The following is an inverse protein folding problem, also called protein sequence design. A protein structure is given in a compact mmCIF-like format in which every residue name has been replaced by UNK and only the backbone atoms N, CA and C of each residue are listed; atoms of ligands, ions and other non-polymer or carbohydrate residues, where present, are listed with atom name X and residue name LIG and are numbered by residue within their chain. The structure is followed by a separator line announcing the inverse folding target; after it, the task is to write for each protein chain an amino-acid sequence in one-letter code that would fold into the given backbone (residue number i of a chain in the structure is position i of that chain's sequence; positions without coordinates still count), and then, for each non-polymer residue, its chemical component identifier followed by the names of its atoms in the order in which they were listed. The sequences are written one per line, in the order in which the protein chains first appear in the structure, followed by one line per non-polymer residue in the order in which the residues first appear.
data_IF_825595045122
#
_entry.id   IF_825595045122
#
_cell.length_a   1.000
_cell.length_b   1.000
_cell.length_c   1.000
_cell.angle_alpha   90.00
_cell.angle_beta   90.00
_cell.angle_gamma   90.00
#
_symmetry.space_group_name_H-M   'P 1'
#
loop_
_entity.id
_entity.type
_entity.pdbx_description
1 polymer ?
#
# COMPACT_ATOMS: atom_id res chain seq x y z
N UNK A 1 4.57 -7.67 26.86
CA UNK A 1 4.06 -6.28 25.83
C UNK A 1 2.39 -6.23 26.20
N UNK A 2 2.37 -4.42 26.37
CA UNK A 2 0.55 -4.26 26.73
C UNK A 2 -0.10 -3.99 25.39
N UNK A 3 -1.26 -4.28 25.67
CA UNK A 3 -2.29 -4.50 24.55
C UNK A 3 -1.69 -3.86 23.37
N UNK A 4 -1.56 -2.25 23.51
CA UNK A 4 -1.46 -0.96 22.67
C UNK A 4 -0.29 -1.35 21.74
N UNK A 5 0.70 -2.30 22.00
CA UNK A 5 2.23 -2.43 21.63
C UNK A 5 2.26 -3.54 20.80
N UNK A 6 1.75 -4.65 21.11
CA UNK A 6 1.01 -5.73 19.73
C UNK A 6 -0.17 -5.15 18.79
N UNK A 7 -0.83 -4.21 19.13
CA UNK A 7 -1.81 -3.54 18.35
C UNK A 7 -1.29 -2.88 17.18
N UNK A 8 0.12 -1.38 17.44
CA UNK A 8 0.68 -1.45 17.15
C UNK A 8 1.64 -1.95 15.71
N UNK A 9 2.16 -3.14 16.21
CA UNK A 9 2.79 -4.44 15.26
C UNK A 9 1.66 -4.99 14.25
N UNK A 10 0.55 -4.96 14.67
CA UNK A 10 -0.11 -5.97 13.82
C UNK A 10 -0.59 -4.82 12.86
N UNK A 11 -0.67 -3.62 13.19
CA UNK A 11 -1.47 -2.40 12.31
C UNK A 11 -0.01 -2.31 11.25
N UNK A 12 1.36 -2.11 11.80
CA UNK A 12 2.35 -1.93 10.65
C UNK A 12 2.22 -3.49 10.30
N UNK A 13 2.25 -4.71 10.23
CA UNK A 13 1.89 -5.98 9.50
C UNK A 13 1.22 -5.58 8.21
N UNK A 14 -0.13 -5.14 8.81
CA UNK A 14 -1.02 -4.91 7.71
C UNK A 14 -0.49 -4.39 6.73
N UNK A 15 -0.02 -2.75 7.21
CA UNK A 15 0.44 -2.18 5.73
C UNK A 15 1.77 -2.05 5.58
N UNK A 16 2.08 -2.98 5.44
CA UNK A 16 3.47 -3.67 4.96
C UNK A 16 2.89 -4.48 4.01
N UNK A 17 2.21 -5.72 4.24
CA UNK A 17 1.64 -6.68 4.02
C UNK A 17 0.54 -5.71 2.52
N UNK A 18 0.17 -4.68 2.96
CA UNK A 18 -0.62 -3.96 1.35
C UNK A 18 0.52 -3.51 0.51
N UNK A 19 1.38 -2.91 1.11
CA UNK A 19 2.46 -2.63 0.00
C UNK A 19 3.04 -3.67 -0.90
N UNK A 20 3.47 -4.77 -0.05
CA UNK A 20 3.87 -6.04 -0.43
C UNK A 20 2.97 -6.38 -1.95
N UNK A 21 1.74 -6.68 -1.33
CA UNK A 21 0.74 -7.58 -2.22
C UNK A 21 0.31 -6.60 -3.37
N UNK A 22 -0.05 -5.00 -3.08
CA UNK A 22 -0.28 -4.31 -4.40
C UNK A 22 0.87 -3.66 -5.34
N UNK A 23 2.04 -3.58 -5.24
CA UNK A 23 3.02 -3.56 -5.84
C UNK A 23 3.37 -4.18 -7.23
N UNK A 24 2.94 -5.86 -7.49
CA UNK A 24 3.40 -6.54 -8.61
C UNK A 24 2.29 -6.44 -9.49
N UNK A 25 1.43 -6.26 -9.04
CA UNK A 25 -0.22 -5.94 -10.22
C UNK A 25 0.10 -4.53 -10.73
N UNK A 26 0.25 -3.76 -9.66
CA UNK A 26 0.31 -2.16 -10.22
C UNK A 26 1.56 -2.25 -10.91
N UNK A 27 2.29 -2.53 -11.22
CA UNK A 27 3.74 -2.85 -12.31
C UNK A 27 3.18 -3.06 -13.46
N UNK A 28 2.40 -4.04 -13.63
CA UNK A 28 1.44 -4.68 -14.80
C UNK A 28 0.34 -3.39 -15.03
N UNK A 29 0.29 -3.28 -14.42
CA UNK A 29 -0.71 -1.89 -14.75
C UNK A 29 -0.10 -1.24 -15.49
N UNK A 30 1.05 -0.36 -14.86
CA UNK A 30 1.61 0.91 -15.64
C UNK A 30 2.47 0.38 -16.71
N UNK A 31 2.72 -1.05 -16.97
CA UNK A 31 3.33 -1.54 -18.21
C UNK A 31 2.26 -1.79 -19.29
N UNK A 32 1.04 -1.89 -19.13
CA UNK A 32 0.25 -1.77 -20.32
C UNK A 32 -0.13 -0.70 -21.10
N UNK A 33 0.51 0.44 -21.07
CA UNK A 33 0.31 1.52 -21.53
C UNK A 33 2.16 1.95 -21.75
N UNK A 34 2.86 1.32 -22.59
CA UNK A 34 4.35 1.82 -22.39
C UNK A 34 4.40 3.17 -23.19
N UNK A 35 5.77 3.98 -23.17
CA UNK A 35 6.83 3.79 -22.40
C UNK A 35 6.80 4.52 -21.20
N UNK A 36 6.25 4.05 -19.70
CA UNK A 36 6.65 4.57 -18.58
C UNK A 36 7.84 4.33 -17.86
N UNK A 37 8.43 5.14 -17.40
CA UNK A 37 9.76 4.77 -16.42
C UNK A 37 8.87 4.80 -14.87
N UNK A 38 9.99 4.80 -14.09
CA UNK A 38 10.04 4.08 -12.69
C UNK A 38 9.05 5.19 -11.80
N UNK A 39 8.82 5.97 -12.24
CA UNK A 39 7.26 7.57 -11.68
C UNK A 39 6.11 6.72 -12.05
N UNK A 40 5.51 5.95 -13.12
CA UNK A 40 4.98 6.10 -13.44
C UNK A 40 4.22 4.79 -12.30
N UNK A 41 5.16 3.42 -12.21
CA UNK A 41 5.74 2.57 -11.57
C UNK A 41 5.11 2.80 -10.02
N UNK A 42 5.78 3.69 -9.49
CA UNK A 42 5.74 4.23 -8.12
C UNK A 42 4.12 5.01 -7.80
N UNK A 43 3.63 5.54 -8.79
CA UNK A 43 2.07 6.31 -8.56
C UNK A 43 1.15 5.52 -9.10
N UNK A 44 1.08 4.36 -9.66
CA UNK A 44 0.41 3.43 -9.81
C UNK A 44 0.51 2.72 -8.73
N UNK A 45 1.83 2.00 -7.93
CA UNK A 45 1.87 1.32 -6.49
C UNK A 45 1.26 2.59 -5.63
N UNK A 46 1.92 3.60 -5.28
CA UNK A 46 0.95 4.25 -4.29
C UNK A 46 -0.50 4.58 -4.24
N UNK A 47 -0.89 4.34 -5.76
CA UNK A 47 -2.65 4.32 -5.83
C UNK A 47 -3.09 3.47 -5.15
N UNK A 48 -2.60 2.24 -5.62
CA UNK A 48 -3.48 1.16 -5.19
C UNK A 48 -2.90 1.02 -4.01
N UNK A 49 -1.63 1.48 -3.31
CA UNK A 49 -2.22 1.26 -2.06
C UNK A 49 -3.13 2.09 -0.98
N UNK A 50 -3.15 2.88 -1.36
CA UNK A 50 -4.52 3.87 -1.38
C UNK A 50 -5.60 3.53 -1.19
N UNK A 51 -5.57 2.64 -2.28
CA UNK A 51 -7.01 2.13 -2.69
C UNK A 51 -7.25 0.71 -1.88
N UNK A 52 -6.30 0.03 -1.03
CA UNK A 52 -5.99 -0.81 -0.14
C UNK A 52 -6.29 -0.72 1.58
N UNK A 53 -5.94 1.01 1.37
CA UNK A 53 -5.57 1.58 2.46
C UNK A 53 -6.68 1.54 3.68
N UNK A 54 -7.75 1.58 3.14
CA UNK A 54 -9.28 1.19 4.26
C UNK A 54 -9.70 -0.39 4.59
N UNK A 55 -8.10 -1.51 4.12
CA UNK A 55 -8.15 -2.69 4.94
C UNK A 55 -7.75 -3.08 6.23
N UNK A 56 -6.56 -1.69 6.52
CA UNK A 56 -6.16 -1.05 7.52
C UNK A 56 -7.09 -0.20 8.69
N UNK A 57 -7.35 0.81 7.84
CA UNK A 57 -8.43 1.43 8.87
C UNK A 57 -9.49 0.51 9.23
N UNK A 58 -10.09 -0.32 8.68
CA UNK A 58 -10.93 -1.38 9.36
C UNK A 58 -10.67 -2.40 10.38
N UNK A 59 -8.75 -2.81 10.55
CA UNK A 59 -8.47 -3.34 11.74
C UNK A 59 -8.48 -2.38 12.85
N UNK A 60 -8.17 -1.22 12.60
CA UNK A 60 -8.00 -0.44 14.01
C UNK A 60 -9.50 -0.13 14.55
N UNK A 61 -10.59 0.13 13.60
CA UNK A 61 -12.36 -0.14 14.31
C UNK A 61 -12.16 -0.98 14.70
N UNK A 62 -11.89 -2.36 14.49
CA UNK A 62 -12.21 -3.92 15.28
C UNK A 62 -11.85 -3.73 16.19
N UNK A 63 -9.87 -3.44 16.64
CA UNK A 63 -9.23 -2.67 17.66
C UNK A 63 -9.93 -1.39 18.96
N UNK A 64 -10.87 -1.52 18.31
CA UNK A 64 -10.81 0.00 18.79
C UNK A 64 -11.39 0.41 20.44
N UNK A 65 -11.52 -0.73 20.93
CA UNK A 65 -11.90 -0.97 22.73
C UNK A 65 -10.05 -0.94 23.13
N UNK A 66 -9.04 -2.09 22.33
CA UNK A 66 -7.96 -1.87 22.96
C UNK A 66 -7.10 -0.81 22.72
N UNK A 67 -7.52 0.04 22.17
CA UNK A 67 -6.89 1.20 21.65
C UNK A 67 -7.06 2.28 22.78
N UNK A 68 -8.56 2.51 23.24
CA UNK A 68 -9.33 3.94 24.24
C UNK A 68 -9.00 5.12 23.23
N UNK A 69 -8.66 5.90 24.43
CA UNK A 69 -8.22 7.15 23.98
C UNK A 69 -7.44 7.38 23.09
N UNK A 70 -6.51 7.11 22.47
CA UNK A 70 -5.29 7.20 22.03
C UNK A 70 -5.84 6.12 20.24
N UNK A 71 -7.00 5.57 20.27
CA UNK A 71 -7.99 4.91 18.70
C UNK A 71 -7.75 6.05 17.86
N UNK A 72 -8.33 7.21 18.51
CA UNK A 72 -8.85 8.58 17.65
C UNK A 72 -7.87 8.99 16.93
N UNK A 73 -6.72 9.75 17.76
CA UNK A 73 -5.39 9.95 17.40
C UNK A 73 -4.55 9.17 16.49
N UNK A 74 -4.75 7.91 16.52
CA UNK A 74 -4.16 6.86 15.44
C UNK A 74 -4.87 7.05 14.57
N UNK A 75 -6.09 6.95 14.32
CA UNK A 75 -6.85 7.02 13.33
C UNK A 75 -7.13 8.18 12.29
N UNK A 76 -6.73 9.73 13.16
CA UNK A 76 -6.78 10.32 12.21
C UNK A 76 -5.66 11.06 11.63
N UNK A 77 -4.28 10.85 12.43
CA UNK A 77 -3.33 10.20 11.99
C UNK A 77 -2.60 9.63 10.45
N UNK A 78 -3.67 8.29 10.65
CA UNK A 78 -3.48 7.24 9.84
C UNK A 78 -4.36 8.26 8.16
N UNK A 79 -5.35 8.49 8.68
CA UNK A 79 -6.50 9.26 7.65
C UNK A 79 -5.64 10.30 6.69
N UNK A 80 -4.60 11.30 7.73
CA UNK A 80 -3.63 12.13 7.46
C UNK A 80 -2.60 11.63 6.58
N UNK A 81 -2.09 10.58 6.94
CA UNK A 81 -0.67 10.01 5.85
C UNK A 81 -1.61 9.49 4.42
N UNK A 82 -2.56 8.84 4.96
CA UNK A 82 -3.49 8.37 3.47
C UNK A 82 -3.28 9.23 2.95
N UNK A 83 -4.46 10.45 3.29
CA UNK A 83 -4.85 11.43 2.17
C UNK A 83 -3.38 12.31 1.92
N UNK A 84 -2.03 12.42 2.83
CA UNK A 84 -1.10 13.13 1.91
C UNK A 84 -0.48 12.54 1.02
N UNK A 85 -0.48 11.00 1.18
CA UNK A 85 -0.36 10.12 -0.17
C UNK A 85 -0.81 10.26 -1.07
N UNK A 86 -2.59 9.80 -1.26
CA UNK A 86 -3.30 9.88 -2.41
C UNK A 86 -2.82 11.37 -3.04
N UNK A 87 -2.65 12.31 -2.15
CA UNK A 87 -3.01 13.83 -2.95
C UNK A 87 -1.86 14.08 -3.81
N UNK A 88 -0.14 13.77 -3.12
CA UNK A 88 0.97 13.42 -3.75
C UNK A 88 0.59 12.66 -5.04
N UNK A 89 0.51 11.26 -5.28
CA UNK A 89 0.13 10.43 -6.10
C UNK A 89 -0.71 11.37 -7.27
N UNK A 90 -1.95 11.72 -6.68
CA UNK A 90 -2.56 12.14 -7.44
C UNK A 90 -2.06 13.40 -8.49
N UNK A 91 -1.65 14.27 -7.65
CA UNK A 91 -0.45 15.40 -8.12
C UNK A 91 0.35 15.10 -9.26
N UNK A 92 1.23 14.03 -9.17
CA UNK A 92 2.38 13.47 -9.97
C UNK A 92 2.12 12.39 -10.64
N UNK A 93 0.74 12.08 -10.68
CA UNK A 93 0.07 11.65 -12.16
C UNK A 93 -0.69 12.40 -12.95
N UNK A 94 -1.64 13.72 -12.84
CA UNK A 94 -1.37 14.77 -13.31
C UNK A 94 -0.70 14.80 -14.46
N UNK A 95 0.71 15.11 -14.76
CA UNK A 95 1.18 15.11 -16.06
C UNK A 95 1.37 14.02 -16.86
N UNK A 96 1.80 13.28 -15.96
CA UNK A 96 1.76 11.88 -16.37
C UNK A 96 0.48 11.37 -17.45
N UNK A 97 -0.19 11.78 -17.36
CA UNK A 97 -1.77 11.10 -17.98
C UNK A 97 -1.90 12.51 -18.85
N UNK A 98 -2.02 13.67 -19.01
CA UNK A 98 -2.13 14.78 -19.57
C UNK A 98 -2.55 14.58 -21.24
N UNK A 99 -1.34 13.71 -21.72
CA UNK A 99 -1.36 13.55 -23.43
C UNK A 99 -2.74 12.10 -23.56
N UNK A 100 -2.78 11.29 -22.33
CA UNK A 100 -3.77 10.18 -22.66
C UNK A 100 -5.04 10.72 -22.16
N UNK A 101 -5.28 11.58 -21.75
CA UNK A 101 -6.73 12.30 -21.14
C UNK A 101 -7.14 12.40 -22.63
N UNK A 102 -9.45 11.87 -22.10
CA UNK A 102 -10.08 12.36 -23.12
C UNK A 102 -10.51 13.84 -23.50
N UNK A 103 -10.32 14.07 -24.57
CA UNK A 103 -10.72 16.21 -24.67
C UNK A 103 -11.66 16.09 -23.84
N UNK A 104 -11.76 17.08 -22.44
CA UNK A 104 -12.49 17.61 -21.72
C UNK A 104 -12.71 17.03 -20.25
N UNK A 105 -12.07 16.09 -20.56
CA UNK A 105 -11.77 15.06 -18.81
C UNK A 105 -11.18 15.73 -18.12
N UNK A 106 -10.83 16.25 -16.88
CA UNK A 106 -10.72 16.36 -16.02
C UNK A 106 -10.26 15.43 -14.80
N UNK A 107 -9.68 14.77 -14.35
CA UNK A 107 -9.40 13.49 -13.71
C UNK A 107 -9.01 14.69 -12.20
N UNK A 108 -10.52 14.26 -11.28
CA UNK A 108 -10.10 15.41 -10.03
C UNK A 108 -9.84 14.48 -8.73
N UNK A 109 -9.35 14.72 -7.98
CA UNK A 109 -8.75 14.23 -6.46
C UNK A 109 -10.05 13.09 -5.92
N UNK A 110 -11.30 13.38 -6.22
CA UNK A 110 -12.43 12.16 -5.59
C UNK A 110 -12.56 11.44 -6.82
N UNK A 111 -11.95 11.72 -8.29
CA UNK A 111 -12.38 10.78 -8.88
C UNK A 111 -10.99 9.67 -8.36
N UNK A 112 -9.89 9.91 -8.09
CA UNK A 112 -8.64 9.81 -8.70
C UNK A 112 -8.87 8.74 -7.24
N UNK A 113 -9.35 9.01 -6.00
CA UNK A 113 -9.90 8.06 -4.88
C UNK A 113 -10.51 7.07 -5.28
N UNK A 114 -11.59 6.88 -5.71
CA UNK A 114 -12.48 5.65 -6.03
C UNK A 114 -11.77 4.92 -7.51
N UNK A 115 -10.77 5.65 -8.53
CA UNK A 115 -9.97 4.54 -9.46
C UNK A 115 -8.51 3.94 -8.82
N UNK A 116 -8.65 4.48 -7.29
CA UNK A 116 -7.31 3.79 -6.46
C UNK A 116 -7.85 2.50 -6.14
N UNK A 117 -9.13 2.92 -5.63
CA UNK A 117 -9.78 1.52 -5.29
C UNK A 117 -9.79 0.08 -5.95
N UNK A 118 -10.35 0.93 -7.89
CA UNK A 118 -10.19 -0.14 -8.99
C UNK A 118 -9.07 -0.66 -8.94
N UNK A 119 -7.74 0.40 -9.15
CA UNK A 119 -6.22 -0.10 -9.11
C UNK A 119 -5.78 -0.97 -7.94
N UNK A 120 -6.31 -0.81 -6.99
CA UNK A 120 -5.94 -1.81 -6.04
C UNK A 120 -6.53 -3.05 -6.03
N UNK A 121 -8.04 -3.19 -7.03
CA UNK A 121 -8.57 -4.36 -7.05
C UNK A 121 -7.88 -5.49 -8.38
N UNK A 122 -7.85 -4.27 -9.23
CA UNK A 122 -6.72 -4.77 -10.39
C UNK A 122 -4.97 -5.63 -9.73
N UNK A 123 -4.86 -4.66 -9.07
CA UNK A 123 -3.39 -5.12 -8.76
C UNK A 123 -3.67 -6.28 -8.17
N UNK A 124 -4.18 -6.65 -7.24
CA UNK A 124 -4.24 -7.74 -6.25
C UNK A 124 -4.94 -9.08 -7.50
N UNK A 125 -5.55 -8.75 -8.49
CA UNK A 125 -6.15 -9.44 -9.41
C UNK A 125 -4.89 -10.30 -10.19
N UNK A 126 -4.25 -9.25 -10.69
CA UNK A 126 -2.85 -9.43 -11.71
C UNK A 126 -1.33 -10.11 -10.75
N UNK A 127 -1.73 -9.96 -9.72
CA UNK A 127 -0.97 -10.35 -8.72
C UNK A 127 0.09 -11.10 -8.99
N UNK A 128 -0.60 -12.97 -9.53
CA UNK A 128 0.39 -14.04 -10.22
C UNK A 128 1.13 -13.25 -11.30
N UNK A 129 0.46 -12.32 -12.33
CA UNK A 129 1.54 -11.67 -13.16
C UNK A 129 2.36 -11.00 -13.17
N UNK A 130 2.06 -10.23 -11.98
CA UNK A 130 3.17 -9.55 -11.86
C UNK A 130 3.80 -9.86 -10.87
N UNK A 131 3.98 -10.83 -9.95
CA UNK A 131 5.08 -11.39 -9.79
C UNK A 131 5.98 -11.86 -10.91
N UNK A 132 5.89 -12.36 -12.28
CA UNK A 132 6.43 -12.30 -13.81
C UNK A 132 6.59 -11.31 -14.04
N UNK A 133 6.51 -10.09 -14.20
CA UNK A 133 6.89 -9.07 -14.48
C UNK A 133 8.18 -8.39 -13.91
N UNK A 134 8.26 -8.82 -12.80
CA UNK A 134 9.92 -8.43 -11.93
C UNK A 134 11.01 -9.11 -12.80
N UNK A 135 10.70 -10.12 -13.17
CA UNK A 135 11.65 -10.94 -14.43
C UNK A 135 11.79 -10.52 -15.65
N UNK A 136 10.62 -9.97 -16.18
CA UNK A 136 9.98 -9.20 -17.40
C UNK A 136 11.46 -8.63 -18.11
N UNK A 137 11.67 -7.46 -17.18
CA UNK A 137 12.29 -6.46 -17.32
C UNK A 137 13.67 -5.53 -16.03
N UNK A 138 14.66 -5.35 -16.67
CA UNK A 138 15.58 -5.07 -15.80
C UNK A 138 15.07 -3.54 -14.62
N UNK A 139 14.55 -2.69 -15.73
CA UNK A 139 13.78 -1.57 -15.29
C UNK A 139 12.73 -1.85 -14.13
N UNK A 140 12.43 -2.78 -14.09
CA UNK A 140 11.73 -3.29 -12.50
C UNK A 140 12.49 -3.47 -11.23
N UNK A 141 14.09 -3.66 -11.77
CA UNK A 141 15.14 -4.38 -10.77
C UNK A 141 14.40 -3.58 -8.93
N UNK A 142 15.11 -2.35 -9.10
CA UNK A 142 14.58 -1.09 -8.15
C UNK A 142 13.32 -1.59 -6.82
N UNK A 143 12.48 -1.87 -8.00
CA UNK A 143 11.02 -2.22 -7.30
C UNK A 143 11.10 -3.51 -6.98
N UNK A 144 11.52 -4.05 -7.57
CA UNK A 144 11.65 -5.90 -7.00
C UNK A 144 12.42 -5.71 -5.35
N UNK A 145 13.73 -4.69 -5.57
CA UNK A 145 14.49 -4.88 -4.25
C UNK A 145 13.67 -4.17 -3.61
N UNK A 146 12.73 -2.95 -3.67
CA UNK A 146 11.85 -2.41 -2.09
C UNK A 146 11.23 -3.54 -2.27
N UNK A 147 9.98 -4.22 -2.83
CA UNK A 147 9.31 -4.98 -2.60
C UNK A 147 9.92 -6.27 -1.46
N UNK A 148 10.92 -6.78 -2.18
CA UNK A 148 11.65 -7.91 -1.13
C UNK A 148 12.04 -7.22 0.40
N UNK A 149 12.71 -6.33 -0.16
CA UNK A 149 12.64 -5.55 1.62
C UNK A 149 11.80 -5.07 2.37
N UNK A 150 11.02 -4.71 1.88
CA UNK A 150 9.23 -4.55 2.44
C UNK A 150 8.78 -6.37 2.77
N UNK A 151 9.13 -6.92 2.25
CA UNK A 151 8.48 -8.50 2.37
C UNK A 151 9.64 -8.82 3.48
N UNK A 152 10.63 -8.67 3.65
CA UNK A 152 11.47 -8.91 4.78
C UNK A 152 11.05 -8.28 6.21
N UNK A 153 11.01 -7.23 5.88
CA UNK A 153 10.58 -6.57 7.13
C UNK A 153 9.22 -6.55 7.89
N UNK A 154 8.02 -7.60 6.76
CA UNK A 154 7.01 -7.81 7.07
C UNK A 154 7.24 -9.07 8.14
N UNK A 155 8.19 -9.88 7.48
CA UNK A 155 8.38 -11.42 8.07
C UNK A 155 9.13 -11.19 9.41
N UNK A 156 10.29 -10.23 9.43
CA UNK A 156 11.52 -10.07 10.83
C UNK A 156 10.43 -9.49 11.75
N UNK A 157 9.36 -8.87 11.22
CA UNK A 157 7.98 -8.33 12.41
C UNK A 157 7.33 -9.21 12.81
N UNK A 158 6.59 -10.23 12.11
CA UNK A 158 5.99 -11.27 12.16
C UNK A 158 6.61 -11.88 12.96
N UNK A 159 8.12 -12.00 13.55
CA UNK A 159 8.98 -13.53 13.74
C UNK A 159 8.94 -12.81 15.79
N UNK A 160 9.38 -10.75 15.07
CA UNK A 160 9.87 -10.64 16.57
C UNK A 160 7.82 -10.68 17.67
N UNK A 161 7.12 -10.73 16.75
CA UNK A 161 5.90 -10.81 17.28
C UNK A 161 5.34 -11.81 18.48
N UNK A 162 5.85 -13.41 16.88
CA UNK A 162 5.65 -14.34 17.27
C UNK A 162 6.65 -15.00 18.44
N UNK A 163 7.99 -14.89 18.57
CA UNK A 163 8.49 -14.60 19.99
C UNK A 163 8.00 -14.09 21.07
N UNK A 164 7.52 -12.65 21.34
CA UNK A 164 6.79 -12.68 21.98
C UNK A 164 5.47 -13.34 22.64
N UNK A 165 4.85 -14.27 22.06
CA UNK A 165 4.08 -15.18 22.36
C UNK A 165 4.30 -16.24 22.82
N UNK A 166 5.91 -16.35 22.67
CA UNK A 166 5.96 -18.56 23.04
C UNK A 166 5.66 -18.53 25.08
N UNK A 167 6.08 -19.91 25.19
CA UNK A 167 5.87 -19.96 26.64
C UNK A 167 6.42 -19.86 27.86
N UNK A 168 7.39 -18.51 27.62
CA UNK A 168 8.81 -18.18 28.02
C UNK A 168 8.45 -16.39 28.33
N UNK A 169 6.71 -16.32 27.87
CA UNK A 169 6.54 -14.52 28.25
C UNK A 169 6.04 -14.20 29.37
N UNK A 170 7.55 -14.10 30.35
CA UNK A 170 6.23 -13.60 31.60
C UNK A 170 6.23 -12.26 31.79
N UNK A 171 5.36 -12.14 32.60
CA UNK A 171 4.74 -10.47 32.74
C UNK A 171 5.79 -9.68 33.09
#
# INVERSE_FOLDING_TARGET
MGSGSRTGADFLLINLLLLVLTQPGALVLAGFDPPFGLTVNATMWMAAFVGASPLAFLYLLVRSESLGRRFLWGVAAYIALILTVAYASYLLQQPLFEGFRAPGYEQTFPVFLVASVLTAVISLTLLPVGVLAYAGSPENLPLLVVNVALLAAAVLLWRLRSRSEGPYGSP
#
